data_IF_498982811034
#
_entry.id   IF_498982811034
#
_cell.length_a   1.000
_cell.length_b   1.000
_cell.length_c   1.000
_cell.angle_alpha   90.00
_cell.angle_beta   90.00
_cell.angle_gamma   90.00
#
_symmetry.space_group_name_H-M   'P 1'
#
loop_
_entity.id
_entity.type
_entity.pdbx_description
1 polymer ?
#
# COMPACT_ATOMS: atom_id res chain seq x y z
N UNK A 1 -15.96 16.09 -16.49
CA UNK A 1 -15.22 15.20 -17.13
C UNK A 1 -13.74 16.05 -17.70
N UNK A 2 -12.35 15.24 -17.68
CA UNK A 2 -11.22 15.97 -17.52
C UNK A 2 -10.78 16.80 -16.58
N UNK A 3 -11.57 16.96 -15.53
CA UNK A 3 -10.85 18.33 -14.78
C UNK A 3 -9.82 17.46 -13.97
N UNK A 4 -9.00 18.37 -13.53
CA UNK A 4 -7.42 18.39 -12.67
C UNK A 4 -7.74 17.84 -11.83
N UNK A 5 -7.35 17.25 -10.66
CA UNK A 5 -7.09 16.59 -9.56
C UNK A 5 -5.30 17.00 -8.91
N UNK A 6 -6.09 17.73 -7.82
CA UNK A 6 -4.49 17.78 -6.67
C UNK A 6 -4.72 17.31 -5.08
N UNK A 7 -3.68 16.69 -4.91
CA UNK A 7 -3.73 16.38 -3.28
C UNK A 7 -2.15 16.06 -2.85
N UNK A 8 -2.40 16.81 -1.62
CA UNK A 8 -0.97 16.35 -0.85
C UNK A 8 -1.27 15.10 -0.32
N UNK A 9 0.04 13.94 -0.60
CA UNK A 9 0.25 12.82 0.21
C UNK A 9 1.83 12.24 0.19
N UNK A 10 2.37 11.43 0.88
CA UNK A 10 3.70 11.37 0.94
C UNK A 10 3.88 9.81 0.98
N UNK A 11 2.68 8.96 0.01
CA UNK A 11 2.73 7.79 0.41
C UNK A 11 1.29 7.67 -0.49
N UNK A 12 0.39 6.09 0.05
CA UNK A 12 -0.35 5.29 -0.71
C UNK A 12 -1.73 6.15 -1.13
N UNK A 13 -1.93 7.16 -0.81
CA UNK A 13 -3.38 8.00 -1.29
C UNK A 13 -2.87 8.51 -2.67
N UNK A 14 -1.29 9.17 -2.85
CA UNK A 14 -1.30 9.56 -3.81
C UNK A 14 -1.53 8.66 -4.92
N UNK A 15 -0.14 7.27 -4.41
CA UNK A 15 -0.60 5.58 -5.54
C UNK A 15 -1.76 5.39 -5.88
N UNK A 16 -3.24 5.53 -4.99
CA UNK A 16 -4.05 5.15 -5.27
C UNK A 16 -5.07 6.12 -5.96
N UNK A 17 -4.48 7.52 -5.97
CA UNK A 17 -5.66 8.52 -6.54
C UNK A 17 -4.50 8.43 -8.13
N UNK A 18 -3.16 7.89 -8.51
CA UNK A 18 -2.54 7.83 -9.85
C UNK A 18 -3.76 6.71 -10.49
N UNK A 19 -3.61 5.75 -9.87
CA UNK A 19 -3.80 4.88 -10.51
C UNK A 19 -6.00 5.19 -11.16
N UNK A 20 -6.57 5.03 -10.29
CA UNK A 20 -7.87 6.20 -10.21
C UNK A 20 -8.15 7.07 -11.52
N UNK A 21 -7.22 8.03 -11.16
CA UNK A 21 -6.95 9.51 -12.40
C UNK A 21 -6.32 8.81 -13.84
N UNK A 22 -5.84 7.97 -13.68
CA UNK A 22 -5.35 7.36 -15.02
C UNK A 22 -6.06 6.99 -15.40
N UNK A 23 -7.07 5.70 -14.72
CA UNK A 23 -8.38 4.71 -15.14
C UNK A 23 -9.30 5.90 -16.14
N UNK A 24 -9.79 6.70 -14.99
CA UNK A 24 -11.36 7.86 -15.06
C UNK A 24 -10.37 9.03 -16.10
N UNK A 25 -9.64 9.12 -16.72
CA UNK A 25 -8.56 10.18 -17.71
C UNK A 25 -9.30 11.46 -17.07
N UNK A 26 -8.39 11.47 -15.61
CA UNK A 26 -8.26 12.80 -14.85
C UNK A 26 -6.54 13.25 -14.74
N UNK A 27 -6.45 14.27 -15.38
CA UNK A 27 -4.93 14.55 -14.92
C UNK A 27 -4.77 14.77 -13.34
N UNK A 28 -3.38 14.26 -12.82
CA UNK A 28 -3.50 14.31 -11.30
C UNK A 28 -2.29 15.19 -11.41
N UNK A 29 -1.68 16.63 -10.00
CA UNK A 29 -0.75 16.52 -9.17
C UNK A 29 -0.76 15.95 -7.90
N UNK A 30 0.08 15.52 -7.83
CA UNK A 30 0.44 15.23 -6.06
C UNK A 30 1.80 15.76 -5.29
N UNK A 31 1.28 16.80 -4.47
CA UNK A 31 2.34 17.65 -3.82
C UNK A 31 2.56 16.82 -3.06
N UNK A 32 4.34 16.93 -2.41
CA UNK A 32 4.83 15.65 -1.88
C UNK A 32 6.32 16.48 -1.11
N UNK A 33 6.83 16.55 0.40
CA UNK A 33 7.96 16.65 0.86
C UNK A 33 8.94 15.99 0.21
N UNK A 34 9.83 16.57 -0.31
CA UNK A 34 11.40 16.17 -0.43
C UNK A 34 11.96 15.17 0.47
N UNK A 35 11.32 15.39 1.60
CA UNK A 35 12.01 14.44 2.83
C UNK A 35 10.97 12.76 2.71
N UNK A 36 10.26 12.60 1.58
CA UNK A 36 9.70 11.58 1.24
C UNK A 36 10.48 10.71 0.31
N UNK A 37 10.30 9.32 0.14
CA UNK A 37 10.90 8.01 -0.74
C UNK A 37 10.97 8.70 -1.83
N UNK A 38 11.88 8.72 -2.80
CA UNK A 38 11.72 8.93 -4.03
C UNK A 38 11.38 7.93 -5.18
N UNK A 39 11.46 6.85 -4.39
CA UNK A 39 10.53 5.72 -5.26
C UNK A 39 9.16 5.99 -5.31
N UNK A 40 8.35 6.57 -4.29
CA UNK A 40 7.30 6.78 -4.33
C UNK A 40 6.46 7.64 -5.28
N UNK A 41 7.71 9.06 -5.38
CA UNK A 41 7.67 10.06 -6.76
C UNK A 41 7.79 8.81 -7.76
N UNK A 42 8.46 8.41 -8.17
CA UNK A 42 8.74 7.73 -9.15
C UNK A 42 7.65 7.22 -9.88
N UNK A 43 7.18 5.82 -8.69
CA UNK A 43 5.78 5.09 -8.80
C UNK A 43 4.83 5.98 -9.46
N UNK A 44 3.99 6.98 -8.66
CA UNK A 44 3.23 8.41 -8.86
C UNK A 44 3.64 8.77 -10.29
N UNK A 45 4.70 9.59 -10.79
CA UNK A 45 5.31 9.74 -12.18
C UNK A 45 4.51 8.56 -13.55
N UNK A 46 5.00 6.97 -13.20
CA UNK A 46 5.12 6.36 -13.81
C UNK A 46 3.31 6.27 -14.19
N UNK A 47 2.87 5.71 -13.25
CA UNK A 47 1.12 6.25 -13.45
C UNK A 47 0.36 7.07 -13.83
N UNK A 48 1.27 7.94 -14.19
CA UNK A 48 0.66 9.95 -15.16
C UNK A 48 0.85 10.70 -14.62
N UNK A 49 0.80 10.57 -12.76
CA UNK A 49 0.88 12.04 -12.10
C UNK A 49 2.00 12.66 -12.30
N UNK A 50 1.73 14.04 -12.12
CA UNK A 50 2.73 14.77 -11.91
C UNK A 50 2.83 14.90 -10.42
N UNK A 51 4.49 14.96 -9.98
CA UNK A 51 4.63 15.16 -9.11
C UNK A 51 5.26 15.85 -8.38
N UNK A 52 4.78 16.96 -7.63
CA UNK A 52 5.82 18.68 -7.35
C UNK A 52 6.22 17.99 -5.65
N UNK A 53 7.66 18.68 -5.67
CA UNK A 53 8.42 18.46 -4.62
C UNK A 53 8.27 19.50 -3.47
N UNK A 54 7.93 19.59 -2.21
CA UNK A 54 8.00 20.89 -1.61
C UNK A 54 9.27 20.82 -0.44
N UNK A 55 10.00 21.71 -0.11
CA UNK A 55 10.78 21.50 0.40
C UNK A 55 11.14 20.83 1.95
N UNK A 56 11.76 20.48 2.97
CA UNK A 56 11.97 20.29 4.11
C UNK A 56 11.79 21.48 4.53
N UNK A 57 11.58 21.69 5.92
CA UNK A 57 11.71 22.50 6.63
C UNK A 57 12.55 22.33 8.16
N UNK A 58 12.14 20.97 8.41
CA UNK A 58 12.85 20.78 9.69
C UNK A 58 12.73 19.31 9.97
N UNK A 59 12.09 18.60 8.96
CA UNK A 59 12.26 16.97 8.89
C UNK A 59 13.86 16.22 8.14
N UNK A 60 14.10 15.43 8.24
CA UNK A 60 14.93 14.73 7.15
C UNK A 60 14.41 14.03 6.00
N UNK A 61 15.63 13.30 5.56
CA UNK A 61 14.86 11.75 4.40
C UNK A 61 14.08 10.81 5.43
N UNK A 62 13.03 10.28 5.28
CA UNK A 62 13.02 9.44 5.83
C UNK A 62 11.94 10.38 6.65
N UNK A 63 11.34 11.14 7.45
CA UNK A 63 10.65 12.00 8.20
C UNK A 63 10.25 12.84 8.20
N UNK A 64 9.23 12.96 8.07
CA UNK A 64 8.47 13.99 7.66
C UNK A 64 7.47 14.93 8.82
N UNK A 65 8.04 15.81 9.08
CA UNK A 65 7.02 16.79 10.17
C UNK A 65 6.49 17.36 9.71
N UNK A 66 5.64 18.15 10.88
CA UNK A 66 4.26 18.65 10.88
C UNK A 66 4.39 20.17 9.95
N UNK A 67 5.92 20.93 10.07
CA UNK A 67 6.52 21.86 9.31
C UNK A 67 6.26 21.83 8.05
N UNK A 68 6.87 20.30 7.77
CA UNK A 68 7.26 19.78 6.35
C UNK A 68 5.82 19.83 5.80
N UNK A 69 4.42 19.45 6.41
CA UNK A 69 2.99 19.19 6.01
C UNK A 69 2.57 20.46 5.49
N UNK A 70 2.93 21.32 6.73
CA UNK A 70 2.82 22.77 6.17
C UNK A 70 2.85 23.61 5.12
N UNK A 71 4.72 23.16 4.58
CA UNK A 71 4.95 23.64 3.19
C UNK A 71 4.61 22.97 2.12
N UNK A 72 3.71 21.17 2.48
CA UNK A 72 3.01 20.75 1.02
C UNK A 72 1.90 21.17 1.27
N UNK A 73 1.48 21.71 1.97
CA UNK A 73 -0.01 22.18 2.10
C UNK A 73 -0.29 23.32 1.23
N UNK A 74 0.86 24.49 1.67
CA UNK A 74 1.10 25.40 0.01
C UNK A 74 1.07 25.60 -0.98
N UNK A 75 1.78 23.81 -1.68
CA UNK A 75 2.44 24.04 -2.51
C UNK A 75 1.40 23.12 -3.48
N UNK A 76 0.66 22.03 -2.29
CA UNK A 76 -0.92 21.81 -3.02
C UNK A 76 -1.59 22.95 -3.83
N UNK A 77 -2.28 23.86 -2.64
CA UNK A 77 -2.89 24.95 -2.60
C UNK A 77 -2.57 25.44 -3.71
N UNK A 78 -1.52 26.47 -4.19
CA UNK A 78 -1.20 26.53 -5.07
C UNK A 78 -1.38 25.88 -6.81
N UNK A 79 -0.92 25.03 -6.54
CA UNK A 79 -1.47 23.94 -7.87
C UNK A 79 -3.21 23.67 -7.89
N UNK A 80 -4.16 23.45 -6.88
CA UNK A 80 -5.34 23.66 -6.89
C UNK A 80 -5.83 25.01 -7.74
N UNK A 81 -4.62 26.34 -7.38
CA UNK A 81 -5.15 27.32 -7.82
C UNK A 81 -4.84 27.66 -9.51
N UNK A 82 -3.53 27.16 -10.08
CA UNK A 82 -3.33 27.15 -11.08
C UNK A 82 -3.92 26.39 -12.01
N UNK A 83 -4.56 25.07 -12.18
CA UNK A 83 -5.28 24.39 -12.82
C UNK A 83 -6.47 24.62 -12.40
N UNK A 84 -7.06 25.04 -11.92
CA UNK A 84 -8.47 25.46 -11.30
C UNK A 84 -9.24 23.98 -11.11
N UNK A 85 -8.17 23.36 -10.08
CA UNK A 85 -8.12 21.40 -9.72
C UNK A 85 -9.43 21.78 -8.56
N UNK A 86 -9.73 20.25 -8.75
CA UNK A 86 -10.20 20.02 -7.29
C UNK A 86 -9.23 19.53 -6.55
N UNK A 87 -9.34 20.20 -5.46
CA UNK A 87 -8.50 19.29 -4.03
C UNK A 87 -9.14 18.14 -3.35
N UNK A 88 -8.60 17.24 -3.05
CA UNK A 88 -8.97 15.61 -2.88
C UNK A 88 -9.67 15.89 -1.15
N UNK A 89 -8.31 16.64 -0.47
CA UNK A 89 -8.02 16.69 1.02
C UNK A 89 -8.55 15.69 1.74
N UNK A 90 -7.51 14.73 1.54
CA UNK A 90 -7.71 13.25 2.41
C UNK A 90 -8.00 13.42 3.68
N UNK A 91 -7.61 14.09 4.38
CA UNK A 91 -7.48 14.86 6.40
C UNK A 91 -9.09 15.31 6.53
N UNK A 92 -10.11 16.07 5.56
CA UNK A 92 -11.59 16.82 5.83
C UNK A 92 -12.05 16.34 5.33
N UNK A 93 -12.28 14.85 3.60
CA UNK A 93 -13.20 15.02 3.30
C UNK A 93 -13.89 13.16 3.80
N UNK A 94 -15.05 13.89 4.25
CA UNK A 94 -15.99 12.84 4.68
C UNK A 94 -15.97 11.64 3.67
N UNK A 95 -15.75 12.02 2.51
CA UNK A 95 -16.06 10.10 1.52
C UNK A 95 -14.50 9.92 1.77
N UNK A 96 -13.44 10.23 2.61
CA UNK A 96 -12.87 8.47 3.14
C UNK A 96 -12.83 8.03 3.89
N UNK A 97 -13.88 8.62 5.08
CA UNK A 97 -14.38 8.06 6.32
C UNK A 97 -15.63 6.78 5.94
N UNK A 98 -16.59 7.60 4.75
CA UNK A 98 -17.70 6.89 4.17
C UNK A 98 -17.26 5.91 3.54
N UNK A 99 -16.20 5.65 2.75
CA UNK A 99 -15.89 5.06 2.10
C UNK A 99 -15.39 3.29 2.84
N UNK A 100 -15.33 3.22 3.59
CA UNK A 100 -14.31 2.80 4.76
C UNK A 100 -15.78 2.04 5.95
N UNK A 101 -16.98 2.98 6.16
CA UNK A 101 -18.16 2.69 6.14
C UNK A 101 -18.90 1.87 5.27
N UNK A 102 -18.76 2.29 4.08
CA UNK A 102 -20.49 1.28 2.95
C UNK A 102 -19.18 0.30 2.75
N UNK A 103 -17.82 0.13 2.63
CA UNK A 103 -17.39 -1.06 2.32
C UNK A 103 -16.72 -1.75 2.82
N UNK A 104 -15.26 -1.45 3.24
CA UNK A 104 -14.52 -2.05 4.45
C UNK A 104 -15.11 -2.65 5.51
N UNK A 105 -15.79 -2.40 6.45
CA UNK A 105 -16.73 -2.14 7.88
C UNK A 105 -18.24 -3.50 7.84
N UNK A 106 -18.53 -3.30 6.86
CA UNK A 106 -19.88 -4.63 6.19
C UNK A 106 -18.69 -5.82 5.63
N UNK A 107 -17.50 -5.40 5.04
CA UNK A 107 -17.22 -6.71 4.22
C UNK A 107 -16.38 -7.61 5.45
N UNK A 108 -15.89 -6.57 6.96
CA UNK A 108 -15.30 -7.08 7.54
C UNK A 108 -16.47 -8.00 8.85
N UNK A 109 -17.53 -7.20 8.56
CA UNK A 109 -18.96 -8.03 9.49
C UNK A 109 -19.21 -9.13 8.96
N UNK A 110 -19.32 -9.08 7.72
CA UNK A 110 -19.91 -10.44 6.83
C UNK A 110 -18.54 -11.65 6.65
N UNK A 111 -17.32 -10.96 6.67
CA UNK A 111 -16.39 -12.13 6.65
C UNK A 111 -16.32 -12.49 8.00
N UNK A 112 -16.12 -12.38 9.22
CA UNK A 112 -16.01 -12.34 10.52
C UNK A 112 -17.39 -13.10 10.93
N UNK A 113 -18.73 -13.32 9.92
CA UNK A 113 -20.01 -13.35 10.53
C UNK A 113 -20.62 -13.14 11.47
N UNK A 114 -20.18 -11.83 11.86
CA UNK A 114 -20.82 -11.06 13.30
C UNK A 114 -19.77 -11.54 14.28
N UNK A 115 -18.73 -12.57 14.22
CA UNK A 115 -17.96 -12.91 15.43
C UNK A 115 -17.21 -11.84 16.37
N UNK A 116 -16.60 -10.83 15.68
CA UNK A 116 -15.40 -9.97 16.04
C UNK A 116 -15.84 -9.63 17.38
N UNK A 117 -15.05 -9.44 18.52
CA UNK A 117 -15.38 -8.87 19.68
C UNK A 117 -14.46 -7.79 19.99
N UNK A 118 -13.43 -7.35 18.80
CA UNK A 118 -12.77 -6.02 18.88
C UNK A 118 -12.23 -5.80 16.99
N UNK A 119 -12.01 -4.32 17.33
CA UNK A 119 -11.42 -3.76 16.24
C UNK A 119 -9.99 -3.15 16.54
N UNK A 120 -9.10 -2.56 16.09
CA UNK A 120 -7.85 -2.22 16.47
C UNK A 120 -7.03 -1.74 15.24
N UNK A 121 -7.16 -0.38 14.76
CA UNK A 121 -6.12 -0.24 13.95
C UNK A 121 -4.99 1.36 14.41
N UNK A 122 -4.32 1.38 14.00
CA UNK A 122 -3.39 2.73 13.38
C UNK A 122 -4.10 3.44 12.77
N UNK A 123 -3.85 5.39 13.57
CA UNK A 123 -4.82 6.29 12.82
C UNK A 123 -3.91 6.95 11.65
N UNK A 124 -4.41 7.22 10.35
CA UNK A 124 -3.09 8.33 9.86
C UNK A 124 -4.31 9.77 9.82
N UNK A 125 -5.45 9.87 8.66
CA UNK A 125 -5.87 10.58 8.22
C UNK A 125 -7.06 10.12 9.11
N UNK A 126 -7.56 9.03 10.10
CA UNK A 126 -8.68 9.08 10.65
C UNK A 126 -9.83 8.50 10.01
N UNK A 127 -10.05 8.62 8.38
CA UNK A 127 -11.08 8.25 8.04
C UNK A 127 -11.72 6.86 8.15
N UNK A 128 -10.68 5.93 7.74
CA UNK A 128 -10.60 4.44 7.97
C UNK A 128 -11.12 3.74 9.67
N UNK A 129 -10.69 4.30 10.32
CA UNK A 129 -10.64 3.62 11.86
C UNK A 129 -12.48 4.25 12.10
N UNK A 130 -12.64 5.72 11.76
CA UNK A 130 -13.54 6.23 12.23
C UNK A 130 -14.81 5.50 11.05
N UNK A 131 -14.84 5.15 9.67
CA UNK A 131 -15.76 4.68 8.88
C UNK A 131 -16.08 3.65 9.65
N UNK A 132 -15.03 2.90 9.62
CA UNK A 132 -14.94 0.77 10.53
C UNK A 132 -15.49 0.76 11.65
N UNK A 133 -15.20 1.75 12.26
CA UNK A 133 -15.69 1.67 13.98
C UNK A 133 -17.53 2.69 13.66
N UNK A 134 -17.97 3.36 13.51
CA UNK A 134 -19.09 3.95 12.90
C UNK A 134 -20.15 2.34 12.74
N UNK A 135 -19.43 1.94 11.34
CA UNK A 135 -20.66 1.08 10.80
C UNK A 135 -20.81 -0.21 11.68
N UNK A 136 -19.05 -0.64 12.40
CA UNK A 136 -19.54 -1.82 13.19
C UNK A 136 -19.73 -1.74 15.10
N UNK A 137 -20.05 -0.32 15.00
CA UNK A 137 -20.86 -0.08 16.74
C UNK A 137 -22.31 -0.02 16.11
N UNK A 138 -22.72 0.59 15.01
CA UNK A 138 -24.14 0.15 14.74
C UNK A 138 -25.02 -1.02 14.54
N UNK A 139 -24.01 -2.27 13.82
CA UNK A 139 -23.63 -3.45 14.07
C UNK A 139 -24.15 -4.16 15.45
N UNK A 140 -23.14 -4.09 15.97
CA UNK A 140 -22.72 -4.39 17.89
C UNK A 140 -21.97 -2.80 18.57
N UNK A 141 -22.83 -2.25 19.85
CA UNK A 141 -22.47 -1.31 20.49
C UNK A 141 -21.02 -2.28 21.46
N UNK A 142 -21.33 -3.28 21.35
CA UNK A 142 -20.67 -3.95 22.35
C UNK A 142 -18.84 -4.36 21.51
N UNK A 143 -18.80 -4.12 20.62
CA UNK A 143 -17.45 -4.24 20.24
C UNK A 143 -16.37 -3.50 20.40
N UNK A 144 -15.96 -3.76 20.77
CA UNK A 144 -14.61 -3.27 20.97
C UNK A 144 -13.43 -2.51 20.06
N UNK A 145 -13.46 -1.09 19.92
CA UNK A 145 -12.91 -0.47 18.89
C UNK A 145 -11.77 0.69 19.44
N UNK A 146 -10.38 0.07 18.95
CA UNK A 146 -9.32 0.63 20.18
C UNK A 146 -8.64 1.36 18.92
N UNK A 147 -7.86 2.01 18.95
CA UNK A 147 -6.54 3.01 18.41
C UNK A 147 -5.51 2.30 18.99
N UNK A 148 -4.32 1.90 17.75
CA UNK A 148 -3.16 2.04 18.06
C UNK A 148 -2.45 3.11 17.76
N UNK A 149 -1.70 3.70 19.20
CA UNK A 149 -0.50 4.67 19.12
C UNK A 149 1.17 4.36 19.59
N UNK A 150 1.70 4.62 18.60
CA UNK A 150 3.09 4.51 18.66
C UNK A 150 3.38 5.06 20.68
N UNK A 151 4.31 4.86 21.08
CA UNK A 151 4.61 5.25 22.35
C UNK A 151 4.95 6.60 22.04
N UNK A 152 5.69 7.21 21.27
CA UNK A 152 6.44 8.51 20.98
C UNK A 152 5.52 9.67 20.36
N UNK A 153 4.19 8.97 20.17
CA UNK A 153 3.41 10.48 19.55
C UNK A 153 1.52 9.79 19.97
N UNK A 154 1.28 10.01 20.94
CA UNK A 154 -0.54 9.45 21.58
C UNK A 154 -1.17 10.72 21.28
N UNK A 155 -1.41 11.50 20.67
CA UNK A 155 -1.77 12.18 20.38
C UNK A 155 -3.66 12.18 20.65
N UNK A 156 -4.15 10.87 20.49
CA UNK A 156 -5.58 10.95 20.63
C UNK A 156 -5.62 10.02 22.07
N UNK A 157 -4.62 9.93 22.87
CA UNK A 157 -4.57 9.85 24.01
C UNK A 157 -4.39 10.79 24.87
N UNK A 158 -4.46 11.83 24.19
CA UNK A 158 -3.37 13.38 25.02
C UNK A 158 -2.62 13.37 25.46
N UNK A 159 -1.53 12.68 25.06
CA UNK A 159 -0.13 12.99 25.59
C UNK A 159 0.53 14.15 24.77
N UNK A 160 1.46 14.75 25.39
CA UNK A 160 2.79 15.44 24.47
C UNK A 160 3.59 14.19 23.42
N UNK A 161 3.83 14.70 22.47
CA UNK A 161 4.43 14.05 21.28
C UNK A 161 6.07 13.95 22.14
N UNK A 162 6.99 13.34 22.76
CA UNK A 162 8.34 13.00 22.90
C UNK A 162 9.19 12.92 21.37
N UNK A 163 8.66 12.18 20.23
CA UNK A 163 9.62 12.39 19.47
C UNK A 163 8.92 12.13 17.89
N UNK A 164 8.63 12.88 17.48
CA UNK A 164 8.24 13.39 15.85
C UNK A 164 8.67 11.94 14.93
N UNK A 165 9.65 11.35 14.87
CA UNK A 165 10.61 10.65 14.31
C UNK A 165 9.98 8.87 14.37
N UNK A 166 9.06 8.14 14.84
CA UNK A 166 8.97 6.86 15.11
C UNK A 166 8.80 6.58 13.41
N UNK A 167 8.36 4.96 14.16
CA UNK A 167 8.84 4.23 12.05
C UNK A 167 7.96 4.54 11.37
N UNK A 168 6.16 4.44 12.22
CA UNK A 168 4.69 4.30 11.76
C UNK A 168 4.43 5.21 10.82
N UNK A 169 4.86 5.71 9.70
CA UNK A 169 4.72 6.56 8.91
C UNK A 169 4.20 6.32 8.02
N UNK A 170 3.23 7.60 7.82
CA UNK A 170 1.87 8.23 7.45
C UNK A 170 0.89 7.79 8.66
N UNK A 171 1.10 7.73 9.59
CA UNK A 171 0.42 7.76 10.69
C UNK A 171 0.96 8.35 12.27
N UNK A 172 0.08 9.17 12.96
CA UNK A 172 0.61 9.43 14.15
C UNK A 172 1.02 10.57 14.23
N UNK A 173 0.88 11.63 13.31
CA UNK A 173 1.24 13.07 13.13
C UNK A 173 1.62 14.16 14.54
N UNK A 174 1.35 13.74 15.66
CA UNK A 174 1.22 14.52 16.83
C UNK A 174 -0.20 15.20 17.13
N UNK A 175 -0.94 14.92 16.01
CA UNK A 175 -2.38 15.99 16.02
C UNK A 175 -3.15 14.79 16.32
N UNK A 176 -4.27 14.97 16.48
CA UNK A 176 -5.57 14.06 16.14
C UNK A 176 -6.47 14.74 15.30
N UNK A 177 -6.60 13.77 14.02
CA UNK A 177 -6.89 14.11 12.69
C UNK A 177 -8.09 14.48 12.69
N UNK A 178 -8.98 15.53 11.46
CA UNK A 178 -10.27 15.61 11.82
C UNK A 178 -11.43 14.99 11.67
N UNK A 179 -10.94 13.84 10.69
CA UNK A 179 -11.58 12.94 10.37
C UNK A 179 -12.11 12.08 11.40
N UNK A 180 -10.85 12.30 12.69
CA UNK A 180 -11.01 11.20 14.16
C UNK A 180 -12.43 11.30 14.79
N UNK A 181 -13.03 10.26 15.19
CA UNK A 181 -14.11 10.65 15.98
C UNK A 181 -14.50 9.30 17.32
N UNK A 182 -14.35 10.07 18.47
CA UNK A 182 -14.06 9.44 19.88
C UNK A 182 -15.43 8.92 20.18
N UNK A 183 -16.51 8.95 19.52
CA UNK A 183 -17.94 8.79 20.27
C UNK A 183 -18.00 6.96 19.41
N UNK A 184 -17.16 6.48 18.73
CA UNK A 184 -17.28 5.11 18.52
C UNK A 184 -15.73 4.34 19.04
N UNK A 185 -14.85 5.45 19.27
CA UNK A 185 -13.75 4.61 20.29
C UNK A 185 -13.74 3.99 21.79
N UNK A 186 -13.22 3.28 21.71
CA UNK A 186 -13.30 2.65 23.51
C UNK A 186 -12.36 3.12 24.27
N UNK A 187 -11.21 3.38 23.98
CA UNK A 187 -9.92 3.42 24.40
C UNK A 187 -8.54 3.28 23.42
N UNK A 188 -7.06 3.56 23.80
CA UNK A 188 -5.63 3.68 22.72
C UNK A 188 -5.44 2.28 23.27
N UNK A 189 -4.04 1.76 23.24
CA UNK A 189 -3.06 0.96 22.95
C UNK A 189 -2.50 1.59 22.53
N UNK A 190 -0.85 1.60 23.22
CA UNK A 190 0.72 2.11 23.40
C UNK A 190 1.30 0.73 22.28
N UNK A 191 2.14 1.13 21.58
CA UNK A 191 2.75 0.32 20.97
C UNK A 191 4.27 0.90 20.53
N UNK A 192 5.72 0.17 20.92
CA UNK A 192 7.00 0.82 20.67
C UNK A 192 7.41 0.35 19.37
N UNK A 193 8.23 1.04 18.70
CA UNK A 193 9.22 0.67 17.56
C UNK A 193 9.61 -0.49 17.36
N UNK A 194 10.04 -0.59 18.32
CA UNK A 194 10.71 -2.23 18.44
C UNK A 194 9.17 -3.65 18.60
N UNK A 195 8.24 -3.14 19.20
CA UNK A 195 7.28 -3.92 19.13
C UNK A 195 6.49 -4.06 17.34
N UNK A 196 6.59 -3.24 16.70
CA UNK A 196 5.79 -2.56 15.54
C UNK A 196 6.58 -3.39 14.61
N UNK A 197 8.61 -3.79 14.69
CA UNK A 197 9.47 -4.26 14.04
C UNK A 197 9.27 -6.06 14.35
N UNK A 198 9.23 -6.05 15.33
CA UNK A 198 8.97 -7.74 15.96
C UNK A 198 7.68 -7.83 15.20
N UNK A 199 6.71 -7.54 15.31
CA UNK A 199 5.22 -8.59 14.79
C UNK A 199 5.43 -8.04 13.11
N UNK A 200 5.95 -7.28 12.55
CA UNK A 200 6.25 -6.98 10.86
C UNK A 200 7.09 -8.15 10.37
N UNK A 201 8.08 -8.26 11.29
CA UNK A 201 9.24 -9.57 10.63
C UNK A 201 8.47 -11.14 11.58
N UNK A 202 7.51 -11.14 12.51
CA UNK A 202 6.68 -12.78 12.53
C UNK A 202 5.68 -12.62 11.42
N UNK A 203 5.26 -11.43 11.22
CA UNK A 203 3.83 -11.50 9.84
C UNK A 203 4.96 -12.15 8.51
N UNK A 204 6.12 -11.56 8.50
CA UNK A 204 6.78 -11.94 7.06
C UNK A 204 7.23 -13.48 7.54
N UNK A 205 7.60 -13.91 8.37
CA UNK A 205 8.90 -14.80 8.71
C UNK A 205 8.02 -16.38 9.22
N UNK A 206 6.63 -15.93 9.90
CA UNK A 206 5.68 -17.18 9.97
C UNK A 206 4.54 -17.55 9.25
N UNK A 207 3.78 -16.07 8.80
CA UNK A 207 2.61 -16.13 7.68
C UNK A 207 3.07 -16.23 6.19
N UNK A 208 4.57 -15.50 6.05
CA UNK A 208 4.61 -15.16 4.46
C UNK A 208 4.18 -13.94 4.20
N UNK A 209 3.81 -13.33 5.28
CA UNK A 209 2.51 -11.63 4.96
C UNK A 209 3.97 -10.66 5.00
N UNK A 210 4.60 -10.41 3.70
CA UNK A 210 5.82 -8.92 4.03
C UNK A 210 4.68 -7.40 3.54
N UNK A 211 5.00 -6.85 4.93
CA UNK A 211 4.16 -6.06 5.19
C UNK A 211 4.47 -5.08 6.20
N UNK A 212 4.30 -3.40 6.14
CA UNK A 212 5.39 -2.01 6.41
C UNK A 212 4.59 -2.15 7.72
N UNK A 213 5.70 -1.29 8.46
CA UNK A 213 5.25 -1.19 10.04
C UNK A 213 4.33 -1.20 10.85
N UNK A 214 3.26 0.19 10.10
CA UNK A 214 2.07 -0.05 10.45
C UNK A 214 0.98 -1.46 10.69
N UNK A 215 1.14 -2.11 9.62
CA UNK A 215 0.60 -3.39 10.08
C UNK A 215 0.92 -4.11 11.03
N UNK A 216 2.61 -3.88 11.41
CA UNK A 216 3.22 -4.24 12.35
C UNK A 216 3.00 -3.93 14.42
N UNK A 217 2.52 -2.82 13.81
CA UNK A 217 1.74 -2.21 15.16
C UNK A 217 0.44 -2.57 15.43
N UNK A 218 -0.12 -2.37 14.34
CA UNK A 218 -1.87 -3.45 14.49
C UNK A 218 -1.82 -4.53 15.13
N UNK A 219 -0.98 -5.55 14.66
CA UNK A 219 -0.56 -6.78 14.80
C UNK A 219 -0.16 -6.74 16.23
N UNK A 220 1.03 -5.97 16.57
CA UNK A 220 1.29 -5.82 18.07
C UNK A 220 -0.18 -5.36 19.23
N UNK A 221 -0.50 -4.56 18.85
CA UNK A 221 -1.65 -4.18 19.41
C UNK A 221 -2.76 -5.23 19.71
N UNK A 222 -3.27 -5.95 18.95
CA UNK A 222 -4.24 -6.87 18.56
C UNK A 222 -3.90 -8.19 19.54
N UNK A 223 -2.24 -8.37 19.76
CA UNK A 223 -1.70 -9.30 20.67
C UNK A 223 -1.83 -8.69 22.04
N UNK A 224 -1.65 -7.57 22.39
CA UNK A 224 -1.92 -6.87 24.06
C UNK A 224 -3.29 -6.46 23.88
N UNK A 225 -4.09 -6.83 23.05
CA UNK A 225 -5.59 -7.08 23.72
C UNK A 225 -6.06 -7.61 24.22
N UNK A 226 -5.70 -9.15 23.66
CA UNK A 226 -5.74 -10.27 23.71
C UNK A 226 -5.58 -10.75 25.22
N UNK A 227 -3.66 -10.47 25.14
CA UNK A 227 -3.28 -10.68 26.41
C UNK A 227 -4.08 -9.91 27.89
N UNK A 228 -4.44 -8.66 27.44
CA UNK A 228 -5.05 -7.77 28.83
C UNK A 228 -6.31 -8.31 29.37
N UNK A 229 -6.74 -9.61 29.10
CA UNK A 229 -7.95 -9.99 29.76
C UNK A 229 -9.14 -9.14 29.62
N UNK A 230 -9.18 -8.67 28.92
CA UNK A 230 -10.47 -7.46 28.54
C UNK A 230 -11.25 -7.90 27.75
N UNK A 231 -10.64 -8.91 26.52
CA UNK A 231 -11.74 -9.61 25.56
C UNK A 231 -11.88 -10.82 26.07
N UNK A 232 -12.98 -11.65 25.80
CA UNK A 232 -12.99 -13.15 25.91
C UNK A 232 -11.83 -14.26 25.53
N UNK A 233 -11.93 -15.15 26.37
CA UNK A 233 -10.52 -15.64 25.60
C UNK A 233 -10.36 -16.17 24.09
N UNK A 234 -11.53 -16.45 23.68
CA UNK A 234 -11.82 -16.88 22.50
C UNK A 234 -12.30 -15.72 21.38
N UNK A 235 -12.08 -14.79 22.15
CA UNK A 235 -12.46 -13.91 20.94
C UNK A 235 -11.61 -13.38 19.56
N UNK A 236 -12.45 -12.57 19.27
CA UNK A 236 -11.79 -12.53 17.63
C UNK A 236 -11.72 -11.20 17.26
N UNK A 237 -10.26 -10.43 17.27
CA UNK A 237 -9.68 -9.42 16.94
C UNK A 237 -9.42 -9.29 15.60
N UNK A 238 -10.07 -7.98 14.84
CA UNK A 238 -9.64 -7.71 13.89
C UNK A 238 -9.07 -6.84 13.93
N UNK A 239 -8.04 -6.15 12.69
CA UNK A 239 -6.54 -5.22 12.36
C UNK A 239 -6.61 -5.36 11.00
N UNK A 240 -6.27 -4.45 10.82
CA UNK A 240 -5.58 -3.77 9.06
C UNK A 240 -4.16 -4.21 8.55
N UNK A 241 -3.92 -4.64 7.04
CA UNK A 241 -2.64 -4.89 6.84
C UNK A 241 -2.69 -3.66 5.48
N UNK A 242 -1.74 -2.78 5.89
CA UNK A 242 -2.35 -1.77 5.58
C UNK A 242 -1.42 -1.07 3.70
N UNK A 243 -0.28 -1.67 3.82
CA UNK A 243 0.55 -1.87 2.69
C UNK A 243 1.78 -2.96 2.51
N UNK A 244 2.52 -3.36 1.85
CA UNK A 244 4.23 -4.07 1.48
C UNK A 244 4.65 -2.86 2.02
N UNK A 245 5.94 -3.21 2.32
CA UNK A 245 7.37 -2.14 2.15
C UNK A 245 7.94 -2.15 0.50
N UNK A 246 8.41 -1.11 0.64
CA UNK A 246 8.74 -0.50 -1.33
C UNK A 246 9.47 -1.85 -1.39
N UNK A 247 9.71 -2.88 -2.31
CA UNK A 247 11.12 -3.35 -3.11
C UNK A 247 11.96 -2.51 -3.46
N UNK A 248 13.50 -2.71 -3.75
CA UNK A 248 14.06 -1.55 -4.48
C UNK A 248 13.97 -1.69 -6.22
N UNK A 249 13.37 -2.67 -6.31
CA UNK A 249 13.03 -3.46 -7.71
C UNK A 249 11.46 -4.10 -8.12
N UNK A 250 11.14 -3.80 -9.31
CA UNK A 250 10.55 -5.10 -9.42
C UNK A 250 10.27 -6.17 -10.08
N UNK A 251 11.90 -6.72 -10.22
CA UNK A 251 12.48 -7.76 -9.96
C UNK A 251 12.44 -8.90 -8.99
N UNK A 252 12.12 -7.89 -7.35
CA UNK A 252 11.82 -8.02 -6.37
C UNK A 252 10.18 -8.99 -5.76
N UNK A 253 9.62 -8.61 -6.76
CA UNK A 253 8.12 -8.43 -6.77
C UNK A 253 7.91 -10.11 -7.44
N UNK A 254 8.76 -10.40 -8.27
CA UNK A 254 8.55 -11.75 -8.66
C UNK A 254 8.64 -13.22 -7.62
N UNK A 255 7.71 -13.96 -7.30
CA UNK A 255 7.47 -14.55 -6.32
C UNK A 255 6.09 -14.28 -5.16
N UNK A 256 6.44 -15.51 -4.51
CA UNK A 256 5.16 -14.98 -3.51
C UNK A 256 3.50 -14.31 -3.29
N UNK A 257 3.31 -14.81 -4.88
CA UNK A 257 1.72 -14.63 -5.20
C UNK A 257 0.95 -15.35 -4.38
N UNK A 258 -0.47 -14.74 -3.94
CA UNK A 258 -1.32 -15.70 -3.53
C UNK A 258 -1.75 -17.08 -3.96
N UNK A 259 -2.56 -17.97 -3.23
CA UNK A 259 -2.87 -19.28 -3.71
C UNK A 259 -5.00 -18.78 -3.01
N UNK A 260 -5.21 -19.02 -3.79
CA UNK A 260 -6.93 -18.59 -3.64
C UNK A 260 -7.40 -20.53 -3.48
N UNK A 261 -8.17 -20.55 -2.55
CA UNK A 261 -9.02 -22.15 -2.51
C UNK A 261 -10.62 -21.73 -3.47
N UNK A 262 -10.76 -22.85 -4.77
CA UNK A 262 -11.84 -22.23 -5.51
C UNK A 262 -13.06 -22.97 -5.15
N UNK A 263 -13.12 -23.06 -3.50
CA UNK A 263 -14.42 -23.88 -2.90
C UNK A 263 -15.48 -23.50 -3.55
N UNK A 264 -15.91 -22.25 -3.69
CA UNK A 264 -17.33 -21.75 -4.71
C UNK A 264 -17.78 -22.91 -5.98
N UNK A 265 -16.54 -23.29 -6.62
CA UNK A 265 -16.32 -23.69 -8.07
C UNK A 265 -16.26 -25.34 -7.97
N UNK A 266 -15.78 -25.40 -6.44
CA UNK A 266 -15.75 -27.67 -6.09
C UNK A 266 -15.79 -27.53 -4.58
N UNK A 267 -17.41 -27.59 -4.55
CA UNK A 267 -17.87 -27.45 -3.00
C UNK A 267 -17.67 -29.02 -2.68
N UNK A 268 -17.35 -30.24 -3.26
CA UNK A 268 -17.26 -31.50 -2.82
C UNK A 268 -15.82 -31.69 -1.93
N UNK A 269 -15.64 -33.38 -1.71
CA UNK A 269 -14.71 -33.51 -0.68
C UNK A 269 -12.79 -32.91 -1.80
N UNK A 270 -12.21 -32.67 -0.63
CA UNK A 270 -10.99 -32.52 -1.39
C UNK A 270 -10.91 -30.73 -1.45
N UNK A 271 -9.62 -30.02 -1.75
CA UNK A 271 -9.57 -28.96 -2.23
C UNK A 271 -8.97 -28.10 -3.65
N UNK A 272 -9.50 -27.43 -4.77
CA UNK A 272 -8.94 -26.98 -5.69
C UNK A 272 -7.89 -25.47 -5.17
N UNK A 273 -6.52 -25.77 -5.17
CA UNK A 273 -6.53 -24.49 -5.13
C UNK A 273 -5.25 -23.70 -5.76
N UNK A 274 -5.74 -22.79 -6.20
CA UNK A 274 -5.60 -22.07 -7.52
C UNK A 274 -4.21 -20.97 -7.08
N UNK A 275 -3.12 -21.07 -8.04
CA UNK A 275 -2.00 -19.79 -7.74
C UNK A 275 -2.24 -19.27 -8.44
N UNK A 276 -2.12 -17.75 -8.31
CA UNK A 276 -2.43 -16.47 -8.81
C UNK A 276 -1.26 -15.83 -9.46
N UNK A 277 -0.72 -16.92 -10.54
CA UNK A 277 0.51 -16.45 -10.92
C UNK A 277 0.64 -15.32 -11.81
N UNK A 278 -0.39 -14.52 -11.95
CA UNK A 278 -0.95 -13.32 -12.91
C UNK A 278 -0.57 -11.90 -12.12
N UNK A 279 -0.66 -12.00 -10.99
CA UNK A 279 0.03 -11.04 -10.20
C UNK A 279 1.67 -10.66 -9.57
N UNK A 280 2.38 -11.21 -11.03
CA UNK A 280 3.27 -10.78 -10.68
C UNK A 280 3.90 -9.75 -12.42
N UNK A 281 5.04 -9.20 -11.84
CA UNK A 281 4.77 -7.73 -12.27
C UNK A 281 4.55 -8.08 -13.79
N UNK A 282 5.01 -9.01 -14.89
CA UNK A 282 4.90 -9.08 -16.25
C UNK A 282 3.47 -9.93 -16.59
N UNK A 283 2.70 -10.04 -15.38
CA UNK A 283 1.63 -9.97 -15.94
C UNK A 283 0.93 -11.55 -15.58
N UNK A 284 2.34 -12.52 -15.52
CA UNK A 284 1.80 -14.22 -15.36
C UNK A 284 2.85 -14.72 -14.88
N UNK A 285 2.99 -16.26 -14.68
CA UNK A 285 4.06 -17.02 -14.43
C UNK A 285 5.23 -16.98 -14.85
N UNK A 286 4.97 -16.51 -16.22
CA UNK A 286 6.71 -16.33 -16.96
C UNK A 286 8.01 -15.83 -16.22
N UNK A 287 7.19 -14.68 -15.76
CA UNK A 287 8.43 -14.03 -14.97
C UNK A 287 9.40 -14.15 -13.99
N UNK A 288 8.50 -16.00 -13.59
CA UNK A 288 9.55 -16.52 -12.83
C UNK A 288 10.69 -17.21 -13.32
N UNK A 289 10.45 -18.10 -14.24
CA UNK A 289 11.59 -18.51 -15.47
C UNK A 289 12.57 -17.22 -16.32
N UNK A 290 11.88 -16.48 -16.56
CA UNK A 290 12.50 -14.75 -17.09
C UNK A 290 13.86 -14.83 -16.08
N UNK A 291 13.27 -14.38 -14.38
CA UNK A 291 14.41 -14.14 -13.81
C UNK A 291 15.31 -14.96 -13.85
N UNK A 292 15.17 -16.56 -13.31
CA UNK A 292 15.61 -17.16 -13.06
C UNK A 292 16.71 -17.60 -14.20
N UNK A 293 16.01 -17.61 -15.38
CA UNK A 293 17.32 -17.42 -16.58
C UNK A 293 18.17 -16.65 -16.86
N UNK A 294 17.98 -15.82 -16.58
CA UNK A 294 18.63 -14.53 -16.96
C UNK A 294 19.64 -14.02 -15.82
N UNK A 295 19.20 -14.40 -14.21
CA UNK A 295 20.04 -14.57 -12.99
C UNK A 295 21.45 -15.56 -13.29
N UNK A 296 20.44 -17.32 -13.64
CA UNK A 296 21.83 -17.73 -14.30
C UNK A 296 22.73 -17.23 -14.96
N UNK A 297 22.22 -16.81 -16.55
CA UNK A 297 22.97 -16.86 -17.69
C UNK A 297 24.18 -16.06 -16.90
N UNK A 298 23.51 -14.87 -16.54
CA UNK A 298 24.89 -13.89 -15.08
C UNK A 298 25.92 -14.33 -14.41
N UNK A 299 24.98 -15.36 -13.64
CA UNK A 299 26.14 -16.18 -12.50
C UNK A 299 27.13 -16.98 -13.26
N UNK A 300 26.73 -17.33 -14.55
CA UNK A 300 27.75 -18.51 -14.82
C UNK A 300 28.66 -17.70 -15.91
N UNK A 301 28.47 -16.52 -16.65
CA UNK A 301 29.07 -15.73 -17.35
C UNK A 301 28.87 -15.46 -18.84
N UNK A 302 27.52 -16.46 -18.98
CA UNK A 302 26.94 -16.56 -20.26
C UNK A 302 26.42 -15.18 -20.56
N UNK A 303 25.91 -14.61 -20.14
CA UNK A 303 25.90 -12.63 -20.47
C UNK A 303 26.36 -12.04 -19.79
N UNK A 304 27.40 -11.54 -20.08
CA UNK A 304 27.87 -10.12 -19.95
C UNK A 304 27.39 -8.96 -19.57
N UNK A 305 27.78 -8.14 -18.80
CA UNK A 305 27.07 -6.62 -18.54
C UNK A 305 26.58 -6.14 -19.73
N UNK A 306 25.67 -5.15 -19.25
CA UNK A 306 24.81 -5.41 -20.88
C UNK A 306 24.91 -5.83 -21.97
N UNK A 307 24.71 -6.95 -21.74
CA UNK A 307 24.34 -8.28 -23.43
C UNK A 307 23.00 -8.26 -23.72
N UNK A 308 22.84 -8.46 -25.00
CA UNK A 308 22.00 -8.21 -25.42
C UNK A 308 21.11 -9.60 -25.74
N UNK A 309 19.89 -9.58 -25.03
CA UNK A 309 19.42 -10.98 -25.12
C UNK A 309 18.26 -11.00 -26.15
N UNK A 310 17.74 -11.60 -26.56
CA UNK A 310 17.04 -12.28 -27.99
C UNK A 310 16.24 -13.32 -27.91
N UNK A 311 14.73 -12.94 -27.80
CA UNK A 311 14.05 -14.20 -27.53
C UNK A 311 13.34 -14.62 -28.54
N UNK A 312 12.70 -15.60 -29.23
CA UNK A 312 11.60 -15.50 -30.03
C UNK A 312 10.30 -15.89 -29.23
N UNK A 313 9.58 -14.91 -29.13
CA UNK A 313 8.54 -15.07 -27.86
C UNK A 313 7.14 -13.98 -28.91
N UNK A 314 5.54 -15.01 -28.45
CA UNK A 314 4.67 -13.92 -28.88
C UNK A 314 3.52 -13.59 -27.85
N UNK A 315 4.28 -14.01 -26.76
CA UNK A 315 3.31 -13.57 -25.32
C UNK A 315 3.84 -13.62 -23.96
N UNK A 316 3.52 -14.14 -23.26
CA UNK A 316 3.83 -13.78 -21.48
C UNK A 316 5.64 -14.23 -21.54
N UNK A 317 6.32 -15.10 -21.99
CA UNK A 317 7.70 -15.21 -22.42
C UNK A 317 8.71 -13.55 -21.96
N UNK A 318 7.91 -13.29 -23.33
CA UNK A 318 8.45 -11.98 -23.82
C UNK A 318 7.92 -10.61 -22.59
N UNK A 319 6.72 -10.58 -22.13
CA UNK A 319 6.70 -9.81 -21.10
C UNK A 319 7.47 -10.55 -19.92
N UNK A 320 7.50 -11.39 -19.77
CA UNK A 320 8.57 -11.55 -18.24
C UNK A 320 9.89 -11.41 -18.43
N UNK A 321 10.27 -11.14 -19.84
CA UNK A 321 11.67 -10.97 -20.34
C UNK A 321 12.00 -9.29 -20.42
N UNK A 322 11.07 -8.81 -21.08
CA UNK A 322 10.98 -7.48 -20.81
C UNK A 322 11.02 -6.85 -19.44
N UNK A 323 10.41 -7.33 -18.50
CA UNK A 323 10.33 -6.69 -16.96
C UNK A 323 11.75 -7.00 -16.21
N UNK A 324 12.19 -8.51 -16.82
CA UNK A 324 13.71 -8.92 -15.97
C UNK A 324 15.16 -7.62 -16.64
N UNK A 325 14.55 -7.93 -18.40
CA UNK A 325 15.85 -7.09 -19.31
C UNK A 325 15.80 -5.55 -18.81
N UNK A 326 14.76 -5.14 -18.75
CA UNK A 326 14.38 -3.53 -18.35
C UNK A 326 15.18 -3.27 -17.01
N UNK A 327 15.05 -4.16 -15.76
CA UNK A 327 15.43 -3.53 -14.54
C UNK A 327 17.15 -4.33 -14.33
N UNK A 328 17.30 -5.41 -15.03
CA UNK A 328 18.75 -5.92 -14.95
C UNK A 328 19.47 -4.91 -15.83
N UNK A 329 19.13 -4.11 -16.84
CA UNK A 329 20.22 -3.07 -17.61
C UNK A 329 20.57 -4.10 -19.03
N UNK A 330 19.66 -4.84 -19.81
CA UNK A 330 19.94 -5.67 -20.88
C UNK A 330 19.07 -5.50 -21.76
N UNK A 331 19.85 -5.08 -23.38
CA UNK A 331 18.91 -4.84 -24.32
C UNK A 331 18.27 -5.72 -24.43
N UNK A 332 17.20 -5.77 -25.15
CA UNK A 332 15.97 -7.15 -25.17
C UNK A 332 15.12 -6.99 -27.10
N UNK A 333 15.46 -8.13 -27.61
CA UNK A 333 14.62 -8.10 -28.68
C UNK A 333 13.98 -9.28 -28.94
N UNK A 334 12.40 -8.96 -29.19
CA UNK A 334 11.52 -10.02 -29.29
C UNK A 334 11.44 -9.93 -30.78
N UNK A 335 11.64 -11.36 -31.11
CA UNK A 335 11.11 -12.00 -32.62
C UNK A 335 9.88 -12.68 -32.11
N UNK A 336 8.52 -11.65 -33.23
CA UNK A 336 7.31 -12.39 -33.38
C UNK A 336 6.69 -12.33 -34.55
N UNK A 337 5.97 -12.89 -34.42
CA UNK A 337 5.18 -13.52 -35.49
C UNK A 337 4.08 -12.24 -35.57
N UNK A 338 3.74 -12.23 -37.31
CA UNK A 338 3.28 -10.86 -37.35
C UNK A 338 1.91 -10.75 -36.87
N UNK A 339 0.66 -12.08 -36.48
CA UNK A 339 -0.34 -12.51 -36.59
C UNK A 339 -0.67 -12.57 -35.22
N UNK A 340 0.22 -12.01 -34.63
CA UNK A 340 -0.43 -11.99 -32.69
C UNK A 340 -0.76 -10.28 -32.10
N UNK A 341 -1.46 -10.69 -31.48
CA UNK A 341 -1.90 -9.75 -30.51
C UNK A 341 -1.03 -7.96 -30.33
N UNK A 342 -1.11 -7.44 -30.65
CA UNK A 342 -1.23 -5.90 -30.91
C UNK A 342 -0.35 -5.32 -29.71
N UNK A 343 -1.37 -5.89 -28.73
CA UNK A 343 -1.57 -5.06 -27.00
C UNK A 343 0.00 -5.53 -26.32
N UNK A 344 0.30 -7.06 -26.98
CA UNK A 344 1.66 -7.62 -26.38
C UNK A 344 2.51 -6.86 -26.48
N UNK A 345 2.81 -6.33 -28.26
CA UNK A 345 3.93 -5.98 -28.57
C UNK A 345 3.65 -4.54 -27.99
N UNK A 346 3.06 -3.56 -28.15
CA UNK A 346 2.66 -2.80 -26.99
C UNK A 346 3.52 -2.37 -25.64
N UNK A 347 3.07 -3.23 -24.89
CA UNK A 347 3.20 -3.31 -23.29
C UNK A 347 4.92 -3.70 -23.43
N UNK A 348 5.59 -4.39 -24.21
CA UNK A 348 6.64 -5.15 -24.57
C UNK A 348 7.71 -3.94 -25.01
N UNK A 349 7.23 -3.36 -25.57
CA UNK A 349 8.34 -2.10 -26.30
C UNK A 349 7.95 -0.61 -25.37
N UNK A 350 7.00 -0.88 -24.41
CA UNK A 350 6.81 0.19 -23.53
C UNK A 350 8.04 -0.09 -22.19
N UNK A 351 8.33 -1.69 -22.58
CA UNK A 351 9.11 -1.96 -21.40
C UNK A 351 11.08 -1.60 -21.66
N UNK A 352 10.69 -1.29 -22.92
CA UNK A 352 12.23 -1.02 -23.84
C UNK A 352 12.23 -2.17 -24.45
N UNK A 353 11.65 -3.24 -24.46
CA UNK A 353 11.97 -4.28 -25.85
C UNK A 353 12.20 -3.48 -27.32
N UNK A 354 12.58 -4.35 -28.07
CA UNK A 354 12.74 -4.51 -29.24
C UNK A 354 11.90 -5.22 -30.21
#
# INVERSE_FOLDING_TARGET
PNGHIVELSSGNQGCGLAVVSAVLGHPLTIAMSEGNSTQRAVMMRALGAEVVLAKQVDGKPGHVTGADLNEVKVVAAKQTEKYHAYYVDQLNNEANSRAHEEITGPEIWRQTGGRLAAFVSVVGTGGCFAGISRYLKQQNPDIVCVVAEPTAAQAIKGEPMPNPLHLLQGSSFGVVPPLFTYNTMDYTVSVTDDEAVKYKDLLARKEGVYVGYTSGANVAAAVKLLESGQLPADAWVVTLLNDTDIKASAIELIGNTPMVALDRIWPGPGRILAKCEFMNPGGSIKDRPSRCMIETAISNGNLQPNGHIVELSSGNQGCGLAVVSAVLGHPLTIAMSEGNSPQRAVMMRALGAE
#
